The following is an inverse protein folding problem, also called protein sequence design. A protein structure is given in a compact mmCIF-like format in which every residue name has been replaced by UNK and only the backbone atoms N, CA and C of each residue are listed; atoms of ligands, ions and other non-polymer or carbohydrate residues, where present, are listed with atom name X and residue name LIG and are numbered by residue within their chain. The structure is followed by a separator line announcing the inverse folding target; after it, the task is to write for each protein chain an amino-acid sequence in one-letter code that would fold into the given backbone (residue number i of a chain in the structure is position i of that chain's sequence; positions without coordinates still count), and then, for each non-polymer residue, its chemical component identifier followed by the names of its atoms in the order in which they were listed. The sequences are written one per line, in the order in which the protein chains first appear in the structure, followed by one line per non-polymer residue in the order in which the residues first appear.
data_IF_589179673709
#
_entry.id   IF_589179673709
#
_cell.length_a   1.000
_cell.length_b   1.000
_cell.length_c   1.000
_cell.angle_alpha   90.00
_cell.angle_beta   90.00
_cell.angle_gamma   90.00
#
_symmetry.space_group_name_H-M   'P 1'
#
loop_
_entity.id
_entity.type
_entity.pdbx_description
1 polymer ?
#
# COMPACT_ATOMS: atom_id res chain seq x y z
N UNK A 1 -16.96 -23.89 -20.92
CA UNK A 1 -17.91 -22.73 -21.86
C UNK A 1 -19.05 -22.75 -21.57
N UNK A 2 -19.02 -21.53 -21.19
CA UNK A 2 -20.36 -20.48 -20.87
C UNK A 2 -19.65 -19.09 -20.68
N UNK A 3 -19.80 -18.30 -22.00
CA UNK A 3 -19.52 -16.78 -21.73
C UNK A 3 -20.76 -16.26 -21.74
N UNK A 4 -21.77 -15.43 -20.37
CA UNK A 4 -22.34 -14.67 -19.82
C UNK A 4 -22.08 -13.34 -20.97
N UNK A 5 -22.27 -12.90 -22.03
CA UNK A 5 -22.43 -11.37 -22.39
C UNK A 5 -23.32 -10.56 -21.36
N UNK A 6 -22.89 -9.46 -21.13
CA UNK A 6 -23.68 -8.18 -20.45
C UNK A 6 -23.88 -7.18 -21.70
N UNK A 7 -24.99 -7.01 -21.97
CA UNK A 7 -25.44 -5.71 -23.12
C UNK A 7 -25.68 -4.52 -22.40
N UNK A 8 -25.02 -3.47 -22.59
CA UNK A 8 -25.72 -2.71 -21.49
C UNK A 8 -26.54 -1.26 -22.74
N UNK A 9 -27.57 -1.53 -23.37
CA UNK A 9 -28.11 -0.70 -24.38
C UNK A 9 -28.22 0.68 -23.94
N UNK A 10 -27.38 1.79 -24.20
CA UNK A 10 -27.46 2.77 -24.01
C UNK A 10 -28.21 3.77 -25.16
N UNK A 11 -29.82 4.07 -24.87
CA UNK A 11 -30.62 4.76 -26.11
C UNK A 11 -30.06 6.26 -26.07
N UNK A 12 -29.56 6.06 -27.52
CA UNK A 12 -29.00 7.26 -28.23
C UNK A 12 -27.92 8.14 -29.09
N UNK A 13 -28.04 7.84 -30.43
CA UNK A 13 -27.08 8.39 -30.84
C UNK A 13 -25.66 7.70 -31.69
N UNK A 14 -25.57 6.81 -32.43
CA UNK A 14 -24.23 6.24 -32.95
C UNK A 14 -23.25 6.63 -32.35
N UNK A 15 -23.04 5.49 -31.59
CA UNK A 15 -21.31 5.88 -31.21
C UNK A 15 -20.50 4.70 -31.06
N UNK A 16 -19.28 4.33 -32.06
CA UNK A 16 -18.48 2.78 -31.87
C UNK A 16 -18.75 2.67 -30.50
N UNK A 17 -19.18 0.99 -30.63
CA UNK A 17 -19.05 0.12 -29.34
C UNK A 17 -17.69 -0.06 -28.83
N UNK A 18 -16.51 0.39 -28.44
CA UNK A 18 -15.35 -0.29 -27.83
C UNK A 18 -15.95 -1.28 -26.86
N UNK A 19 -15.60 -2.36 -27.25
CA UNK A 19 -15.65 -3.66 -26.36
C UNK A 19 -14.23 -3.75 -25.63
N UNK A 20 -14.47 -3.05 -24.53
CA UNK A 20 -12.74 -3.91 -23.44
C UNK A 20 -12.98 -4.88 -23.08
N UNK A 21 -12.52 -5.80 -23.62
CA UNK A 21 -12.49 -7.16 -23.49
C UNK A 21 -10.95 -6.69 -22.10
N UNK A 22 -11.67 -7.47 -20.67
CA UNK A 22 -10.01 -7.78 -20.15
C UNK A 22 -9.98 -9.04 -20.55
N UNK A 23 -8.70 -9.38 -20.73
CA UNK A 23 -8.39 -10.50 -21.69
C UNK A 23 -7.36 -10.64 -20.01
N UNK A 24 -8.00 -11.18 -19.45
CA UNK A 24 -7.05 -12.22 -18.94
C UNK A 24 -6.59 -13.35 -18.97
N UNK A 25 -5.67 -12.91 -19.42
CA UNK A 25 -4.49 -13.82 -20.18
C UNK A 25 -3.56 -15.03 -19.17
N UNK A 26 -3.74 -16.07 -19.52
CA UNK A 26 -2.80 -17.01 -18.27
C UNK A 26 -1.22 -16.74 -18.57
N UNK A 27 -0.82 -15.46 -18.29
CA UNK A 27 0.87 -15.63 -18.64
C UNK A 27 1.75 -15.08 -17.71
N UNK A 28 2.47 -15.53 -16.58
CA UNK A 28 3.83 -15.57 -16.31
C UNK A 28 3.51 -17.14 -15.36
N UNK A 29 4.98 -17.68 -15.95
CA UNK A 29 5.35 -18.93 -14.80
C UNK A 29 4.98 -18.32 -13.39
N UNK A 30 4.56 -18.82 -12.61
CA UNK A 30 4.26 -18.96 -10.90
C UNK A 30 6.03 -18.48 -10.66
N UNK A 31 5.88 -16.93 -9.65
CA UNK A 31 7.41 -16.81 -9.88
C UNK A 31 8.12 -18.01 -8.71
N UNK A 32 8.85 -19.18 -8.40
CA UNK A 32 8.66 -19.74 -7.74
C UNK A 32 9.43 -19.34 -6.32
N UNK A 33 8.80 -19.23 -5.40
CA UNK A 33 9.37 -18.55 -3.83
C UNK A 33 11.22 -18.03 -3.96
N UNK A 34 11.01 -17.17 -3.99
CA UNK A 34 13.05 -17.11 -3.84
C UNK A 34 13.51 -17.89 -2.79
N UNK A 35 14.24 -18.70 -3.73
CA UNK A 35 15.38 -19.55 -3.11
C UNK A 35 16.39 -19.02 -2.04
N UNK A 36 16.54 -17.93 -2.16
CA UNK A 36 17.25 -16.87 -1.68
C UNK A 36 17.49 -16.96 -0.20
N UNK A 37 18.47 -17.32 0.54
CA UNK A 37 18.16 -17.12 2.18
C UNK A 37 18.85 -16.00 2.71
N UNK A 38 17.70 -15.28 3.08
CA UNK A 38 17.92 -13.24 3.62
C UNK A 38 18.33 -13.95 5.35
N UNK A 39 17.68 -14.79 6.22
CA UNK A 39 18.58 -15.22 7.50
C UNK A 39 18.82 -13.89 8.08
N UNK A 40 19.67 -13.29 8.60
CA UNK A 40 19.81 -12.03 9.23
C UNK A 40 20.23 -10.83 8.52
N UNK A 41 19.78 -11.01 7.24
CA UNK A 41 19.90 -9.33 6.14
C UNK A 41 18.57 -9.01 6.37
N UNK A 42 17.79 -9.48 6.99
CA UNK A 42 16.38 -9.35 6.81
C UNK A 42 15.97 -7.84 7.39
N UNK A 43 16.63 -7.23 8.41
CA UNK A 43 16.52 -5.91 9.18
C UNK A 43 17.13 -4.82 7.76
N UNK A 44 17.80 -5.15 6.94
CA UNK A 44 18.65 -4.12 5.70
C UNK A 44 17.62 -4.45 4.50
N UNK A 45 16.74 -5.33 4.31
CA UNK A 45 15.90 -5.57 3.67
C UNK A 45 14.49 -4.77 3.45
N UNK A 46 13.98 -4.89 5.07
CA UNK A 46 13.03 -4.05 6.08
C UNK A 46 13.46 -2.66 6.05
N UNK A 47 14.89 -1.88 5.55
CA UNK A 47 14.71 -0.82 5.86
C UNK A 47 15.87 -0.15 7.20
N UNK A 48 15.95 -0.92 7.63
CA UNK A 48 17.10 -0.78 8.97
C UNK A 48 18.01 0.55 8.86
N UNK A 49 18.56 0.91 7.26
CA UNK A 49 19.72 1.76 7.40
C UNK A 49 18.83 2.71 6.02
N UNK A 50 17.15 2.87 5.94
CA UNK A 50 16.66 3.21 4.71
C UNK A 50 16.81 2.86 3.28
N UNK A 51 17.41 1.47 3.10
CA UNK A 51 18.01 0.85 2.04
C UNK A 51 19.08 1.78 1.19
N UNK A 52 19.41 1.90 2.16
CA UNK A 52 21.54 2.81 1.84
C UNK A 52 21.98 1.58 0.94
N UNK A 53 22.80 1.82 -0.30
CA UNK A 53 23.13 1.06 -1.06
C UNK A 53 22.44 -0.44 -1.57
N UNK A 54 20.94 0.03 -1.49
CA UNK A 54 20.41 -1.10 -2.04
C UNK A 54 19.47 -0.69 -3.20
N UNK A 55 19.64 0.38 -3.78
CA UNK A 55 18.31 0.78 -4.73
C UNK A 55 19.18 1.15 -6.04
N UNK A 56 20.37 1.23 -6.06
CA UNK A 56 21.23 1.78 -7.29
C UNK A 56 22.80 1.46 -7.43
N UNK A 57 23.03 -0.17 -7.81
CA UNK A 57 22.32 -1.01 -8.21
C UNK A 57 21.06 -1.59 -7.31
N UNK A 58 20.01 -1.77 -7.87
CA UNK A 58 19.02 -2.29 -7.10
C UNK A 58 19.71 -3.79 -6.42
N UNK A 59 19.71 -3.77 -5.47
CA UNK A 59 19.85 -5.45 -4.81
C UNK A 59 19.34 -6.64 -5.08
N UNK A 60 19.65 -7.49 -5.94
CA UNK A 60 18.92 -8.82 -6.40
C UNK A 60 17.90 -9.58 -5.39
N UNK A 61 18.50 -9.70 -4.08
CA UNK A 61 17.36 -9.71 -2.62
C UNK A 61 16.42 -9.26 -2.36
N UNK A 62 16.66 -7.84 -2.55
CA UNK A 62 15.46 -6.87 -2.83
C UNK A 62 14.33 -6.42 -3.30
N UNK A 63 15.26 -6.99 -4.72
CA UNK A 63 14.06 -6.73 -5.74
C UNK A 63 13.44 -8.38 -5.72
N UNK A 64 14.04 -9.66 -5.58
CA UNK A 64 12.89 -10.54 -5.45
C UNK A 64 11.72 -10.35 -3.84
N UNK A 65 12.51 -9.37 -3.06
CA UNK A 65 11.08 -9.56 -2.24
C UNK A 65 10.45 -8.45 -2.52
N UNK A 66 10.27 -7.51 -3.55
CA UNK A 66 10.08 -6.39 -3.75
C UNK A 66 8.99 -7.21 -4.77
N UNK A 67 9.00 -7.92 -5.53
CA UNK A 67 8.60 -8.74 -6.23
C UNK A 67 7.36 -9.69 -5.74
N UNK A 68 7.65 -10.23 -4.74
CA UNK A 68 7.72 -11.17 -3.52
C UNK A 68 5.77 -9.99 -2.93
N UNK A 69 6.16 -9.63 -2.42
CA UNK A 69 5.59 -8.57 -2.06
C UNK A 69 4.14 -7.59 -2.82
N UNK A 70 4.52 -7.64 -3.95
CA UNK A 70 3.31 -7.15 -5.29
C UNK A 70 2.78 -8.56 -5.39
N UNK A 71 3.61 -9.81 -5.25
CA UNK A 71 2.37 -10.92 -5.36
C UNK A 71 1.10 -10.89 -4.36
N UNK A 72 1.62 -10.51 -3.33
CA UNK A 72 0.55 -10.56 -2.52
C UNK A 72 -0.28 -9.48 -2.67
N UNK A 73 -0.13 -7.83 -3.06
CA UNK A 73 -1.15 -7.26 -3.57
C UNK A 73 -1.57 -7.62 -4.79
N UNK A 74 -1.06 -8.58 -5.86
CA UNK A 74 -1.65 -9.15 -7.26
C UNK A 74 -3.00 -9.84 -6.57
N UNK A 75 -2.36 -11.13 -5.27
CA UNK A 75 -3.34 -12.13 -4.60
C UNK A 75 -4.79 -10.79 -4.11
N UNK A 76 -4.30 -9.79 -3.55
CA UNK A 76 -5.66 -9.23 -3.14
C UNK A 76 -6.67 -8.42 -4.18
N UNK A 77 -6.14 -8.29 -5.21
CA UNK A 77 -6.90 -7.74 -6.68
C UNK A 77 -7.50 -9.16 -6.90
N UNK A 78 -6.88 -9.85 -7.00
CA UNK A 78 -7.75 -11.48 -7.83
C UNK A 78 -8.67 -12.17 -6.67
N UNK A 79 -8.86 -11.73 -5.48
CA UNK A 79 -9.39 -11.93 -4.37
C UNK A 79 -10.76 -11.18 -4.95
N UNK A 80 -11.00 -10.13 -5.08
CA UNK A 80 -12.35 -8.81 -4.99
C UNK A 80 -13.44 -9.53 -5.94
N UNK A 81 -14.56 -9.16 -5.59
CA UNK A 81 -15.40 -9.73 -7.01
C UNK A 81 -16.05 -8.44 -7.75
N UNK A 82 -15.48 -8.24 -8.98
CA UNK A 82 -15.50 -7.81 -10.01
C UNK A 82 -17.04 -7.48 -10.56
N UNK A 83 -17.91 -8.60 -10.51
CA UNK A 83 -19.22 -8.77 -10.78
C UNK A 83 -20.55 -7.43 -10.42
N UNK A 84 -20.17 -6.71 -11.44
CA UNK A 84 -21.32 -5.31 -10.64
C UNK A 84 -23.09 -5.86 -11.00
N UNK A 85 -22.92 -7.17 -11.41
CA UNK A 85 -24.35 -6.87 -11.18
C UNK A 85 -24.91 -8.17 -10.43
N UNK A 86 -24.14 -8.54 -9.45
CA UNK A 86 -24.43 -9.25 -8.08
C UNK A 86 -24.13 -8.86 -6.94
N UNK A 87 -25.37 -9.64 -6.10
CA UNK A 87 -25.20 -8.86 -4.93
C UNK A 87 -24.07 -9.49 -4.12
N UNK A 88 -23.31 -9.98 -4.45
CA UNK A 88 -21.61 -10.22 -4.05
C UNK A 88 -20.43 -9.13 -4.33
N UNK A 89 -20.97 -8.15 -5.22
CA UNK A 89 -19.96 -7.06 -5.82
C UNK A 89 -19.14 -6.60 -4.90
N UNK A 90 -18.01 -6.26 -4.50
CA UNK A 90 -17.40 -5.85 -3.91
C UNK A 90 -16.80 -6.75 -2.52
N UNK A 91 -17.33 -8.24 -2.48
CA UNK A 91 -16.71 -9.25 -1.85
C UNK A 91 -15.26 -9.37 -1.83
N UNK A 92 -15.10 -10.44 -0.80
CA UNK A 92 -14.07 -11.34 -1.22
C UNK A 92 -14.64 -12.60 -2.12
N UNK A 93 -14.10 -12.90 -2.83
CA UNK A 93 -14.49 -14.64 -3.60
C UNK A 93 -13.92 -15.69 -3.24
N UNK A 94 -13.05 -15.54 -1.94
CA UNK A 94 -12.36 -16.85 -1.37
C UNK A 94 -12.93 -16.63 -0.45
N UNK A 95 -12.80 -17.91 0.01
CA UNK A 95 -12.56 -18.47 2.20
C UNK A 95 -11.32 -17.63 2.49
N UNK A 96 -10.89 -17.44 3.45
CA UNK A 96 -9.41 -16.53 4.61
C UNK A 96 -8.99 -18.12 4.23
N UNK A 97 -8.87 -19.42 4.79
CA UNK A 97 -7.87 -20.47 4.65
C UNK A 97 -7.75 -21.24 3.56
N UNK A 98 -8.09 -20.93 2.19
CA UNK A 98 -7.89 -21.06 1.26
C UNK A 98 -7.38 -19.65 0.05
N UNK A 99 -7.25 -18.61 0.53
CA UNK A 99 -7.49 -17.17 -0.27
C UNK A 99 -6.03 -17.52 -1.07
N UNK A 100 -4.85 -17.65 -0.45
CA UNK A 100 -3.63 -17.73 -1.40
C UNK A 100 -3.88 -18.31 -2.53
N UNK A 101 -3.90 -19.33 -2.24
CA UNK A 101 -4.07 -20.88 -3.28
C UNK A 101 -4.74 -20.51 -4.53
N UNK A 102 -6.30 -19.89 -4.29
CA UNK A 102 -7.14 -19.76 -5.05
C UNK A 102 -6.87 -18.84 -5.90
N UNK A 103 -5.70 -17.27 -4.95
CA UNK A 103 -5.76 -16.17 -5.64
C UNK A 103 -4.52 -16.65 -6.91
N UNK A 104 -3.85 -17.64 -6.93
CA UNK A 104 -2.65 -17.58 -7.85
C UNK A 104 -1.63 -17.49 -7.39
N UNK A 105 -1.46 -17.71 -5.57
CA UNK A 105 -0.21 -17.32 -5.13
C UNK A 105 -0.31 -18.98 -3.95
N UNK A 106 0.26 -19.74 -4.21
CA UNK A 106 0.10 -21.08 -3.39
C UNK A 106 1.48 -21.08 -2.76
N UNK A 107 1.55 -22.20 -1.92
CA UNK A 107 2.97 -22.75 -1.57
C UNK A 107 3.31 -21.32 -0.99
N UNK A 108 2.97 -20.52 -0.52
CA UNK A 108 3.80 -19.33 0.41
C UNK A 108 4.23 -19.16 2.11
N UNK A 109 4.30 -20.50 2.68
CA UNK A 109 4.07 -20.50 4.20
C UNK A 109 3.37 -19.58 4.91
N UNK A 110 2.49 -19.23 3.84
CA UNK A 110 1.49 -17.85 4.67
C UNK A 110 0.05 -18.32 4.98
N UNK A 111 -0.13 -17.67 6.47
CA UNK A 111 -1.82 -18.09 6.12
C UNK A 111 -2.67 -16.82 6.21
N UNK A 112 -3.58 -16.88 5.98
CA UNK A 112 -4.52 -15.71 6.34
C UNK A 112 -5.11 -15.75 6.99
N UNK A 113 -5.33 -14.73 8.28
CA UNK A 113 -6.17 -14.59 9.43
C UNK A 113 -7.04 -13.57 9.37
N UNK A 114 -6.71 -12.32 8.73
CA UNK A 114 -8.49 -11.44 8.52
C UNK A 114 -8.16 -10.69 7.34
N UNK A 115 -9.51 -10.84 6.89
CA UNK A 115 -9.73 -10.13 5.33
C UNK A 115 -10.13 -8.96 5.93
N UNK A 116 -10.22 -7.55 5.19
CA UNK A 116 -10.08 -6.37 6.07
C UNK A 116 -11.12 -5.32 5.01
N UNK A 117 -12.36 -4.58 5.23
CA UNK A 117 -13.08 -4.34 4.89
C UNK A 117 -12.99 -2.95 5.12
N UNK A 118 -13.64 -2.02 3.78
CA UNK A 118 -13.73 -0.56 3.73
C UNK A 118 -15.10 -0.14 4.04
N UNK A 119 -15.44 0.94 4.75
CA UNK A 119 -17.17 1.62 4.57
C UNK A 119 -17.66 1.96 3.68
N UNK A 120 -18.59 1.71 2.70
CA UNK A 120 -19.14 2.55 1.42
C UNK A 120 -19.52 3.93 2.31
N UNK A 121 -18.77 5.05 2.14
CA UNK A 121 -19.23 6.36 1.84
C UNK A 121 -20.29 6.97 0.59
N UNK A 122 -21.85 7.45 1.38
CA UNK A 122 -22.30 8.03 0.87
C UNK A 122 -21.97 9.08 -0.47
N UNK A 123 -21.46 8.25 -1.46
CA UNK A 123 -21.50 9.65 -2.10
C UNK A 123 -20.76 8.90 -3.89
N UNK A 124 -20.98 9.48 -4.97
CA UNK A 124 -22.00 9.02 -5.76
C UNK A 124 -22.19 7.54 -6.60
N UNK A 125 -23.06 6.46 -6.16
CA UNK A 125 -23.79 5.57 -7.51
C UNK A 125 -22.90 4.67 -8.04
N UNK A 126 -21.44 4.40 -6.95
CA UNK A 126 -20.48 3.22 -8.26
C UNK A 126 -19.94 2.58 -6.79
N UNK A 127 -20.28 2.69 -5.27
CA UNK A 127 -20.07 1.49 -4.25
C UNK A 127 -20.60 0.71 -4.55
N UNK A 128 -20.64 -0.63 -3.90
CA UNK A 128 -21.69 -1.82 -3.94
C UNK A 128 -22.68 -1.53 -3.10
N UNK A 129 -24.06 -1.88 -3.59
CA UNK A 129 -25.22 -2.63 -2.55
C UNK A 129 -25.10 -2.83 -1.52
N UNK A 130 -23.58 -3.44 -1.53
CA UNK A 130 -22.93 -3.86 0.02
C UNK A 130 -22.65 -2.52 1.26
N UNK A 131 -22.64 -2.39 2.33
CA UNK A 131 -22.00 -1.23 3.14
C UNK A 131 -21.16 -1.33 3.33
N UNK A 132 -20.33 -2.23 3.08
CA UNK A 132 -18.60 -2.29 2.69
C UNK A 132 -18.38 -3.47 1.86
N UNK A 133 -17.11 -2.61 1.70
CA UNK A 133 -16.15 -3.43 0.65
C UNK A 133 -15.08 -4.21 0.91
N UNK A 134 -14.91 -4.79 0.63
CA UNK A 134 -13.09 -5.95 0.73
C UNK A 134 -12.03 -4.95 -0.37
N UNK A 135 -10.80 -4.83 0.58
CA UNK A 135 -9.84 -4.14 0.44
C UNK A 135 -8.37 -4.83 0.71
N UNK A 136 -8.48 -5.97 1.21
CA UNK A 136 -6.99 -6.34 1.57
C UNK A 136 -7.25 -7.66 2.44
N UNK A 137 -6.08 -7.76 3.03
CA UNK A 137 -6.22 -8.99 3.91
C UNK A 137 -4.99 -9.29 4.83
N UNK A 138 -4.57 -9.61 6.10
CA UNK A 138 -3.77 -9.72 6.54
C UNK A 138 -3.22 -10.96 6.54
N UNK A 139 -2.03 -11.62 6.81
CA UNK A 139 -1.41 -12.99 6.57
C UNK A 139 0.19 -13.26 7.31
N UNK A 140 0.10 -14.01 8.17
CA UNK A 140 1.12 -14.46 8.81
C UNK A 140 2.20 -15.59 8.27
N UNK A 141 3.51 -15.58 8.30
CA UNK A 141 4.24 -16.65 7.97
C UNK A 141 4.15 -17.37 9.16
N UNK A 142 3.44 -18.82 9.36
CA UNK A 142 3.23 -19.59 9.73
C UNK A 142 4.03 -21.40 9.40
N UNK A 143 4.96 -20.74 8.30
CA UNK A 143 5.66 -22.32 8.27
C UNK A 143 7.18 -22.09 8.53
N UNK A 144 7.70 -23.41 9.19
CA UNK A 144 8.59 -23.10 9.70
C UNK A 144 10.01 -23.16 8.85
N UNK A 145 10.04 -23.54 7.57
CA UNK A 145 11.23 -23.46 6.69
C UNK A 145 11.21 -21.90 6.11
N UNK A 146 10.00 -21.36 5.82
CA UNK A 146 9.99 -20.23 5.56
C UNK A 146 10.11 -19.12 6.39
N UNK A 147 10.04 -19.47 7.45
CA UNK A 147 10.40 -18.61 8.74
C UNK A 147 12.19 -18.38 8.63
N UNK A 148 12.56 -20.01 8.89
CA UNK A 148 14.13 -19.91 8.76
C UNK A 148 14.55 -19.08 6.98
N UNK A 149 14.26 -19.10 6.12
CA UNK A 149 14.59 -18.67 5.07
C UNK A 149 14.49 -17.01 5.29
N UNK A 150 13.53 -16.41 5.43
CA UNK A 150 13.33 -14.87 5.80
C UNK A 150 14.30 -14.81 7.11
N UNK A 151 14.40 -15.57 8.03
CA UNK A 151 15.40 -15.13 8.81
C UNK A 151 13.94 -14.18 10.32
N UNK A 152 12.83 -14.50 10.42
CA UNK A 152 11.83 -13.59 11.08
C UNK A 152 9.98 -14.34 10.67
N UNK A 153 9.66 -14.00 11.19
CA UNK A 153 8.11 -14.21 11.04
C UNK A 153 7.29 -12.81 10.91
N UNK A 154 7.49 -12.71 9.32
CA UNK A 154 6.77 -11.79 8.85
C UNK A 154 5.47 -11.77 8.67
N UNK A 155 4.59 -10.74 8.75
CA UNK A 155 3.11 -10.57 8.55
C UNK A 155 3.11 -9.40 7.67
N UNK A 156 2.45 -9.60 6.72
CA UNK A 156 2.01 -9.13 5.41
C UNK A 156 0.72 -8.46 5.69
N UNK A 157 0.08 -7.22 5.57
CA UNK A 157 -0.76 -6.99 5.14
C UNK A 157 -0.94 -6.19 3.94
N UNK A 158 -1.52 -7.16 3.26
CA UNK A 158 -1.69 -6.70 1.56
C UNK A 158 -3.10 -5.80 1.11
N UNK A 159 -3.00 -4.69 0.58
CA UNK A 159 -4.36 -3.79 0.45
C UNK A 159 -4.45 -3.57 -1.22
N UNK A 160 -5.24 -3.96 -1.86
CA UNK A 160 -5.73 -3.69 -3.36
C UNK A 160 -6.02 -1.89 -3.46
N UNK A 161 -5.90 -1.88 -4.84
CA UNK A 161 -6.39 -0.20 -5.30
C UNK A 161 -7.82 -0.26 -5.52
N UNK A 162 -8.38 0.67 -6.26
CA UNK A 162 -9.64 0.56 -7.06
C UNK A 162 -9.28 0.58 -8.56
N UNK A 163 -10.85 -0.54 -9.09
CA UNK A 163 -10.19 -0.54 -10.40
C UNK A 163 -10.83 0.94 -11.77
N UNK A 164 -11.76 1.77 -11.08
CA UNK A 164 -11.92 2.64 -11.72
C UNK A 164 -11.40 3.87 -11.01
N UNK A 165 -9.56 3.90 -11.89
CA UNK A 165 -8.65 5.30 -11.44
C UNK A 165 -9.60 6.61 -11.72
N UNK A 166 -10.12 6.34 -12.59
CA UNK A 166 -10.05 8.10 -13.28
C UNK A 166 -10.95 8.89 -12.72
N UNK A 167 -11.84 8.11 -12.28
CA UNK A 167 -13.50 8.85 -11.32
C UNK A 167 -12.52 8.97 -9.95
N UNK A 168 -11.91 8.12 -9.42
CA UNK A 168 -10.80 8.70 -8.06
C UNK A 168 -10.01 9.53 -8.14
N UNK A 169 -9.51 10.19 -9.34
CA UNK A 169 -8.02 11.35 -9.09
C UNK A 169 -9.47 12.69 -9.42
N UNK A 170 -10.77 12.41 -10.42
CA UNK A 170 -11.55 13.64 -10.05
C UNK A 170 -12.58 13.47 -9.20
N UNK A 171 -13.00 12.52 -8.18
CA UNK A 171 -14.08 12.53 -6.86
C UNK A 171 -13.27 12.58 -5.20
N UNK A 172 -11.85 12.89 -5.44
CA UNK A 172 -11.57 12.75 -3.90
C UNK A 172 -10.77 14.40 -3.96
N UNK A 173 -11.56 14.83 -2.17
CA UNK A 173 -10.94 15.51 -1.81
C UNK A 173 -9.18 15.82 -1.40
N UNK A 174 -8.76 16.44 -2.40
CA UNK A 174 -7.13 16.23 -1.94
C UNK A 174 -6.72 16.82 -0.89
N UNK A 175 -8.02 17.67 -0.17
CA UNK A 175 -7.46 18.69 1.20
C UNK A 175 -6.67 17.67 1.50
N UNK A 176 -5.54 18.45 2.75
CA UNK A 176 -5.22 17.65 3.63
C UNK A 176 -6.00 18.01 4.55
N UNK A 177 -6.38 17.06 6.04
CA UNK A 177 -6.71 17.46 6.71
C UNK A 177 -5.82 16.60 8.07
N UNK A 178 -5.91 17.43 9.27
CA UNK A 178 -4.87 17.55 10.60
C UNK A 178 -5.55 15.39 10.80
N UNK A 179 -4.23 15.18 11.56
CA UNK A 179 -4.66 13.56 12.52
C UNK A 179 -4.89 14.00 13.55
N UNK A 180 -5.78 13.44 14.41
CA UNK A 180 -5.64 13.93 15.63
C UNK A 180 -4.60 13.78 16.47
N UNK A 181 -4.19 14.75 17.47
CA UNK A 181 -3.09 14.69 18.39
C UNK A 181 -3.25 13.50 19.38
N UNK A 182 -2.53 12.70 19.47
CA UNK A 182 -2.12 11.88 20.27
C UNK A 182 -1.75 12.48 21.87
N UNK A 183 -1.03 13.64 21.81
CA UNK A 183 -0.73 15.04 22.56
C UNK A 183 -0.19 16.04 21.93
N UNK A 184 -0.92 17.12 22.32
CA UNK A 184 -0.35 18.59 21.64
C UNK A 184 0.59 18.92 22.39
N UNK A 185 1.39 18.64 22.68
CA UNK A 185 2.68 19.39 23.36
C UNK A 185 2.72 21.16 23.03
N UNK A 186 2.31 21.67 23.91
CA UNK A 186 2.11 22.75 24.34
C UNK A 186 3.11 23.96 23.62
N UNK A 187 4.15 23.61 22.87
CA UNK A 187 5.24 24.00 22.15
C UNK A 187 5.18 24.47 20.68
N UNK A 188 3.83 23.56 20.42
CA UNK A 188 3.55 23.54 18.75
C UNK A 188 3.26 24.78 18.60
N UNK A 189 3.90 25.98 18.75
CA UNK A 189 3.44 27.45 17.77
C UNK A 189 4.63 27.26 16.79
N UNK A 190 5.51 26.73 16.45
CA UNK A 190 6.57 26.47 15.56
C UNK A 190 6.97 25.77 14.59
N UNK A 191 6.05 24.46 15.12
CA UNK A 191 5.99 23.26 14.23
C UNK A 191 4.81 23.21 13.33
N UNK A 192 5.05 22.43 11.89
CA UNK A 192 3.21 22.26 11.09
C UNK A 192 3.03 20.79 11.74
N UNK A 193 1.62 20.92 11.77
CA UNK A 193 0.70 20.16 12.44
C UNK A 193 1.17 18.67 11.48
N UNK A 194 0.92 17.66 11.46
CA UNK A 194 1.03 16.30 10.76
C UNK A 194 -0.43 16.37 10.36
N UNK A 195 -0.34 16.85 8.99
CA UNK A 195 -1.58 16.36 7.98
C UNK A 195 -1.85 15.28 6.77
N UNK A 196 -2.50 14.41 6.47
CA UNK A 196 -3.03 13.35 5.26
C UNK A 196 -4.35 14.17 4.70
N UNK A 197 -4.11 13.32 3.31
CA UNK A 197 -4.97 13.69 2.12
C UNK A 197 -6.17 13.29 3.09
N UNK A 198 -7.73 14.06 3.02
CA UNK A 198 -8.63 13.66 4.13
C UNK A 198 -9.46 12.33 3.19
N UNK A 199 -9.84 12.45 1.81
CA UNK A 199 -10.02 11.15 1.79
C UNK A 199 -9.85 9.78 2.27
N UNK A 200 -8.27 9.82 2.05
CA UNK A 200 -7.54 8.36 2.38
C UNK A 200 -7.68 8.08 3.86
N UNK A 201 -7.65 9.54 4.96
CA UNK A 201 -7.95 9.44 6.18
C UNK A 201 -9.33 8.83 6.34
N UNK A 202 -10.75 9.46 5.59
CA UNK A 202 -11.65 9.00 5.69
C UNK A 202 -12.08 7.53 5.71
N UNK A 203 -11.68 7.49 4.43
CA UNK A 203 -11.91 5.88 3.96
C UNK A 203 -11.20 4.89 4.97
N UNK A 204 -9.90 5.15 5.68
CA UNK A 204 -9.66 4.26 6.53
C UNK A 204 -9.82 4.84 8.06
N UNK A 205 -10.78 5.12 8.48
CA UNK A 205 -11.29 5.59 9.62
C UNK A 205 -13.08 6.00 9.61
N UNK A 206 -13.88 5.49 8.83
CA UNK A 206 -14.92 5.75 8.94
C UNK A 206 -15.49 4.55 9.24
N UNK A 207 -16.25 3.83 10.43
CA UNK A 207 -17.10 2.91 10.22
C UNK A 207 -18.02 2.83 9.22
N UNK A 208 -17.98 1.17 9.14
CA UNK A 208 -18.96 0.90 8.28
C UNK A 208 -20.21 -0.07 9.51
N UNK A 209 -21.22 -0.13 8.74
CA UNK A 209 -22.35 -0.62 9.55
C UNK A 209 -22.18 -2.16 9.51
N UNK A 210 -21.54 -2.98 8.72
CA UNK A 210 -21.03 -4.02 9.04
C UNK A 210 -19.65 -4.59 9.75
N UNK A 211 -19.03 -3.40 10.21
CA UNK A 211 -17.66 -3.91 10.19
C UNK A 211 -16.83 -2.95 10.72
N UNK A 212 -16.07 -2.44 11.28
CA UNK A 212 -15.61 -1.37 11.98
C UNK A 212 -14.71 -0.76 11.01
N UNK A 213 -14.16 0.69 11.72
CA UNK A 213 -13.03 1.21 10.44
C UNK A 213 -12.00 0.20 10.19
N UNK A 214 -11.14 0.58 9.01
CA UNK A 214 -10.17 0.01 8.26
C UNK A 214 -8.74 -0.16 9.41
N UNK A 215 -8.81 1.10 10.11
CA UNK A 215 -7.82 1.28 11.30
C UNK A 215 -7.87 0.26 12.25
N UNK A 216 -9.39 0.21 12.72
CA UNK A 216 -10.12 -0.55 14.36
C UNK A 216 -9.14 -2.17 13.38
N UNK A 217 -9.70 -2.75 12.54
CA UNK A 217 -9.40 -3.74 11.76
C UNK A 217 -8.16 -4.55 11.84
N UNK A 218 -7.13 -3.45 11.35
CA UNK A 218 -5.42 -3.51 11.25
C UNK A 218 -5.25 -3.56 12.76
N UNK A 219 -5.71 -2.27 13.63
CA UNK A 219 -4.79 -2.46 15.15
C UNK A 219 -5.24 -3.28 16.14
N UNK A 220 -6.58 -3.79 16.01
CA UNK A 220 -6.73 -5.08 16.60
C UNK A 220 -6.40 -6.39 15.64
N UNK A 221 -6.33 -6.82 14.34
CA UNK A 221 -5.25 -7.63 14.00
C UNK A 221 -4.21 -8.14 14.02
N UNK A 222 -3.34 -7.00 14.42
CA UNK A 222 -1.68 -6.66 14.39
C UNK A 222 -1.81 -6.78 16.04
N UNK A 223 -2.15 -6.32 17.07
CA UNK A 223 -2.57 -6.76 18.41
C UNK A 223 -2.70 -8.17 19.07
N UNK A 224 -3.40 -8.86 17.95
CA UNK A 224 -3.66 -10.54 18.05
C UNK A 224 -2.35 -11.19 17.66
N UNK A 225 -1.83 -10.74 16.99
CA UNK A 225 -0.68 -11.44 16.09
C UNK A 225 0.46 -11.74 16.95
N UNK A 226 0.33 -10.31 17.69
CA UNK A 226 1.55 -10.12 18.62
C UNK A 226 1.53 -10.22 19.59
N UNK A 227 0.33 -11.00 20.58
CA UNK A 227 -0.02 -11.50 21.43
C UNK A 227 0.16 -13.15 20.96
N UNK A 228 -0.36 -13.36 20.35
CA UNK A 228 -0.47 -14.91 19.38
C UNK A 228 1.17 -15.69 19.66
N UNK A 229 1.76 -14.39 18.48
CA UNK A 229 3.43 -14.92 18.42
C UNK A 229 4.63 -14.47 19.10
N UNK A 230 4.10 -13.38 19.81
CA UNK A 230 4.88 -12.90 20.69
C UNK A 230 5.70 -13.74 22.21
N UNK A 231 6.41 -13.14 22.96
CA UNK A 231 6.65 -13.20 24.52
C UNK A 231 7.32 -14.62 24.67
N UNK A 232 7.74 -15.62 23.96
CA UNK A 232 8.18 -16.68 23.93
C UNK A 232 9.48 -17.07 24.00
N UNK A 233 10.32 -17.63 24.96
CA UNK A 233 12.21 -17.81 24.79
C UNK A 233 11.79 -18.82 23.64
N UNK A 234 12.99 -18.08 22.39
CA UNK A 234 13.34 -18.72 21.13
C UNK A 234 12.51 -18.74 20.41
N UNK A 235 11.27 -17.91 20.00
CA UNK A 235 10.44 -17.34 19.17
C UNK A 235 11.31 -16.68 18.28
N UNK A 236 11.48 -16.74 17.21
CA UNK A 236 12.08 -15.56 15.68
C UNK A 236 11.61 -14.84 16.24
N UNK A 237 12.46 -13.49 15.23
CA UNK A 237 11.60 -12.05 15.35
C UNK A 237 10.68 -11.87 14.97
N UNK A 238 9.98 -11.02 14.92
CA UNK A 238 8.80 -10.35 13.67
C UNK A 238 8.90 -8.81 13.49
N UNK A 239 8.30 -8.98 12.20
CA UNK A 239 8.22 -7.71 10.96
C UNK A 239 7.02 -8.20 10.89
N UNK A 240 6.17 -6.53 10.18
CA UNK A 240 5.21 -6.36 9.94
C UNK A 240 5.39 -5.80 8.47
N UNK A 241 5.30 -6.30 7.60
CA UNK A 241 5.15 -5.73 5.97
C UNK A 241 3.82 -5.49 5.34
N UNK A 242 3.80 -4.40 5.07
CA UNK A 242 2.51 -3.53 4.34
C UNK A 242 2.57 -3.62 3.53
N UNK A 243 1.69 -3.92 2.26
CA UNK A 243 2.21 -4.11 0.95
C UNK A 243 0.88 -3.19 0.29
N UNK A 244 0.93 -2.18 -0.72
CA UNK A 244 -0.33 -2.06 -1.53
C UNK A 244 -0.16 -1.15 -2.93
N UNK A 245 -1.04 -1.31 -3.53
CA UNK A 245 -1.02 -0.28 -4.85
C UNK A 245 -1.89 0.59 -5.28
N UNK A 246 -1.53 2.03 -5.93
CA UNK A 246 -2.91 3.01 -6.27
C UNK A 246 -3.21 3.60 -4.73
N UNK A 247 -4.55 3.73 -4.45
CA UNK A 247 -5.06 3.48 -2.97
C UNK A 247 -4.35 2.66 -2.12
N UNK A 248 -4.47 1.39 -2.71
CA UNK A 248 -4.07 0.40 -1.23
C UNK A 248 -2.43 0.65 -0.87
N UNK A 249 -1.77 1.59 -1.91
CA UNK A 249 -0.12 2.27 -1.29
C UNK A 249 -0.78 3.35 -0.14
N UNK A 250 -1.34 4.16 -0.67
CA UNK A 250 -2.27 5.24 0.84
C UNK A 250 -2.33 4.51 2.03
N UNK A 251 -3.24 3.59 1.59
CA UNK A 251 -3.63 2.97 3.25
C UNK A 251 -2.63 2.18 3.61
N UNK A 252 -1.48 1.65 2.59
CA UNK A 252 -0.65 0.83 3.36
C UNK A 252 0.18 1.77 4.05
N UNK A 253 0.62 3.29 3.72
CA UNK A 253 1.26 4.11 4.58
C UNK A 253 0.60 4.64 5.76
N UNK A 254 -0.63 4.70 5.92
CA UNK A 254 -1.50 5.03 7.06
C UNK A 254 -1.59 3.64 8.00
N UNK A 255 -1.27 2.56 7.35
CA UNK A 255 -1.30 1.41 8.47
C UNK A 255 -0.30 1.32 9.19
N UNK A 256 1.14 1.73 8.43
CA UNK A 256 2.58 1.92 9.33
C UNK A 256 2.42 3.00 9.85
N UNK A 257 1.90 4.15 9.65
CA UNK A 257 1.73 5.45 10.90
C UNK A 257 0.91 4.63 11.99
N UNK A 258 -0.40 4.15 11.89
CA UNK A 258 -1.40 3.61 13.10
C UNK A 258 -0.04 2.45 13.58
N UNK A 259 -0.03 1.91 13.11
CA UNK A 259 0.47 0.58 14.13
C UNK A 259 2.20 1.19 14.51
N UNK A 260 2.82 2.08 14.35
CA UNK A 260 3.72 2.53 14.88
C UNK A 260 3.80 3.60 15.73
N UNK A 261 3.26 4.24 16.04
CA UNK A 261 2.25 5.29 16.81
C UNK A 261 1.81 4.57 17.88
N UNK A 262 0.81 3.38 17.35
CA UNK A 262 0.03 2.37 18.72
C UNK A 262 1.18 1.95 19.55
N UNK A 263 2.17 1.26 19.41
CA UNK A 263 3.47 0.70 19.54
C UNK A 263 4.37 1.89 20.34
N UNK A 264 4.36 2.59 20.02
CA UNK A 264 5.24 3.93 20.64
C UNK A 264 4.66 4.05 21.80
N UNK A 265 2.74 4.54 21.78
CA UNK A 265 2.60 4.34 23.12
C UNK A 265 2.41 3.26 23.59
N UNK A 266 2.47 2.03 23.45
CA UNK A 266 2.98 0.76 24.34
C UNK A 266 3.99 1.15 25.41
N UNK A 267 4.64 1.05 24.53
CA UNK A 267 6.54 0.84 24.81
C UNK A 267 6.27 2.39 26.43
N UNK A 268 5.89 3.23 26.21
CA UNK A 268 6.05 4.73 27.16
C UNK A 268 5.10 3.86 28.63
N UNK A 269 3.78 3.29 28.68
CA UNK A 269 3.02 2.13 29.07
C UNK A 269 4.55 1.33 30.60
N UNK A 270 5.45 0.64 29.81
CA UNK A 270 6.26 -0.30 30.11
C UNK A 270 6.37 -1.18 30.26
N UNK A 271 5.90 -1.38 28.84
CA UNK A 271 6.35 -3.01 28.39
C UNK A 271 7.32 -2.90 27.50
N UNK A 272 8.54 -4.12 28.06
CA UNK A 272 9.79 -4.24 27.63
C UNK A 272 9.84 -4.93 26.15
N UNK A 273 8.84 -4.87 25.23
CA UNK A 273 8.82 -5.35 24.43
C UNK A 273 9.45 -5.23 23.07
N UNK A 274 10.36 -6.03 22.70
CA UNK A 274 11.56 -5.79 21.55
C UNK A 274 11.02 -4.76 19.94
N UNK A 275 11.44 -3.82 19.86
CA UNK A 275 10.55 -2.97 18.75
C UNK A 275 10.86 -3.54 17.60
N UNK A 276 9.45 -4.12 16.63
CA UNK A 276 8.95 -4.62 15.77
C UNK A 276 8.84 -3.65 14.70
N UNK A 277 9.53 -3.91 13.46
CA UNK A 277 9.78 -3.22 12.17
C UNK A 277 8.72 -3.34 11.44
N UNK A 278 8.51 -2.20 11.21
CA UNK A 278 7.12 -2.14 10.04
C UNK A 278 7.69 -1.18 9.21
N UNK A 279 7.01 -1.79 8.07
CA UNK A 279 7.51 -1.25 6.49
C UNK A 279 6.42 -1.50 5.54
N UNK A 280 6.22 -0.72 4.91
CA UNK A 280 5.48 -0.08 3.75
C UNK A 280 5.99 -0.01 2.52
N UNK A 281 5.63 -1.35 1.31
CA UNK A 281 6.17 -1.16 0.07
C UNK A 281 4.93 -0.56 -0.96
N UNK A 282 4.95 0.44 -1.40
CA UNK A 282 4.10 1.00 -1.76
C UNK A 282 4.41 0.98 -3.61
N UNK A 283 3.68 0.45 -4.29
CA UNK A 283 3.57 0.39 -5.58
C UNK A 283 2.95 1.38 -6.17
N UNK A 284 3.26 2.29 -7.08
CA UNK A 284 2.21 3.58 -7.65
C UNK A 284 1.44 4.47 -6.99
N UNK A 285 2.15 4.87 -5.24
CA UNK A 285 0.90 5.57 -4.72
C UNK A 285 0.89 6.74 -4.40
N UNK A 286 0.16 6.70 -4.47
CA UNK A 286 0.06 8.69 -4.60
C UNK A 286 0.84 9.49 -3.38
N UNK A 287 1.12 10.60 -3.19
CA UNK A 287 1.05 11.71 -1.91
C UNK A 287 0.17 11.59 -1.10
N UNK A 288 0.62 10.81 0.34
CA UNK A 288 -0.36 10.87 1.08
C UNK A 288 -0.67 11.98 2.68
N UNK A 289 0.64 12.74 2.79
CA UNK A 289 0.77 13.51 3.47
C UNK A 289 1.50 14.75 3.32
N UNK A 290 1.66 15.79 4.46
CA UNK A 290 2.62 16.28 4.28
C UNK A 290 4.08 16.33 4.98
N UNK A 291 4.89 16.98 4.82
CA UNK A 291 6.33 16.93 5.26
C UNK A 291 6.31 16.71 7.07
N UNK A 292 5.66 16.87 7.70
CA UNK A 292 5.11 16.74 9.22
C UNK A 292 4.53 15.52 9.55
N UNK A 293 3.77 15.20 9.01
CA UNK A 293 3.37 13.82 8.44
C UNK A 293 4.70 12.65 8.33
N UNK A 294 5.46 12.35 7.38
CA UNK A 294 6.67 11.76 7.39
C UNK A 294 7.42 12.04 8.14
N UNK A 295 7.70 12.74 8.83
CA UNK A 295 8.82 12.93 10.15
C UNK A 295 8.14 12.27 11.10
N UNK A 296 6.75 12.61 11.82
CA UNK A 296 6.03 11.48 12.49
C UNK A 296 6.23 9.98 12.51
N UNK A 297 5.71 9.56 11.08
CA UNK A 297 6.00 8.69 10.55
C UNK A 297 7.78 8.17 10.79
N UNK A 298 8.68 8.64 10.38
CA UNK A 298 9.75 8.53 10.57
C UNK A 298 10.26 8.06 12.09
N UNK A 299 10.01 9.06 12.98
CA UNK A 299 10.38 9.22 14.44
C UNK A 299 9.40 8.12 15.04
N UNK A 300 8.36 7.47 14.58
CA UNK A 300 7.85 6.31 15.20
C UNK A 300 8.79 5.16 14.77
N UNK A 301 9.88 5.44 13.67
CA UNK A 301 10.13 4.15 13.60
C UNK A 301 9.71 3.11 11.97
N UNK A 302 8.81 3.95 11.67
CA UNK A 302 8.19 3.35 10.41
C UNK A 302 8.85 3.54 9.02
N UNK A 303 8.77 2.40 8.32
CA UNK A 303 9.86 2.78 7.03
C UNK A 303 8.84 2.76 6.12
N UNK A 304 8.80 3.59 4.96
CA UNK A 304 8.38 3.24 3.77
C UNK A 304 9.07 3.11 2.16
N UNK A 305 9.02 2.34 1.78
CA UNK A 305 9.84 2.38 0.40
C UNK A 305 8.80 2.49 -0.52
N UNK A 306 8.84 3.40 -2.18
CA UNK A 306 8.20 3.68 -2.29
C UNK A 306 8.52 3.44 -4.24
N UNK A 307 8.50 2.52 -4.59
CA UNK A 307 8.39 1.64 -6.09
C UNK A 307 7.42 2.50 -6.87
N UNK A 308 7.79 3.50 -7.92
CA UNK A 308 7.91 4.46 -8.79
C UNK A 308 8.14 4.31 -9.85
N UNK A 309 7.03 4.12 -11.16
CA UNK A 309 7.38 4.17 -12.54
C UNK A 309 6.95 5.91 -12.72
N UNK A 310 8.13 6.15 -13.56
CA UNK A 310 8.77 7.15 -13.76
C UNK A 310 7.82 8.01 -14.88
N UNK A 311 6.91 6.88 -15.53
CA UNK A 311 5.34 7.29 -16.98
C UNK A 311 3.93 7.24 -15.80
N UNK A 312 4.65 6.93 -14.70
CA UNK A 312 3.00 7.03 -13.53
C UNK A 312 2.91 8.02 -13.78
N UNK A 313 1.49 8.88 -13.79
CA UNK A 313 1.50 10.38 -13.10
C UNK A 313 0.80 10.27 -11.59
N UNK A 314 0.13 8.80 -11.19
CA UNK A 314 -0.86 8.89 -10.03
C UNK A 314 0.48 9.02 -8.63
N UNK A 315 1.94 8.71 -8.71
CA UNK A 315 2.92 8.73 -7.84
C UNK A 315 3.04 10.26 -7.60
N UNK A 316 2.90 11.44 -9.16
CA UNK A 316 3.08 13.02 -8.78
C UNK A 316 1.92 13.62 -8.14
N UNK A 317 1.12 13.01 -7.60
CA UNK A 317 -0.44 13.62 -7.32
C UNK A 317 -0.75 13.18 -5.54
N UNK A 318 -1.72 13.85 -5.16
CA UNK A 318 -1.84 15.38 -5.05
C UNK A 318 -1.09 16.04 -5.00
N UNK A 319 -1.04 17.25 -5.36
CA UNK A 319 -0.52 18.80 -5.48
C UNK A 319 1.10 18.89 -5.46
N UNK A 320 2.01 19.59 -4.97
CA UNK A 320 3.34 20.24 -5.40
C UNK A 320 4.53 19.63 -4.00
N UNK A 321 5.51 19.12 -4.35
CA UNK A 321 6.75 18.74 -3.64
C UNK A 321 6.94 19.79 -2.88
N UNK A 322 7.27 20.03 -1.85
CA UNK A 322 7.62 20.88 -0.83
C UNK A 322 9.27 19.83 -0.88
N UNK A 323 10.14 19.78 -0.65
CA UNK A 323 11.93 19.21 -0.65
C UNK A 323 11.91 20.24 0.95
N UNK A 324 12.48 19.11 1.88
CA UNK A 324 12.80 19.52 2.28
C UNK A 324 14.98 19.02 1.86
N UNK A 325 15.74 20.01 1.46
CA UNK A 325 16.75 19.60 0.59
C UNK A 325 17.64 18.47 1.45
N UNK A 326 17.90 17.27 0.56
CA UNK A 326 19.59 16.78 0.87
C UNK A 326 19.03 15.47 0.06
N UNK A 327 19.22 15.37 -1.29
CA UNK A 327 19.28 13.87 -1.93
C UNK A 327 19.89 14.78 -3.36
N UNK A 328 20.88 14.46 -3.69
CA UNK A 328 21.41 14.78 -5.12
C UNK A 328 21.29 13.56 -5.83
N UNK A 329 20.86 14.02 -6.76
CA UNK A 329 20.42 13.19 -8.24
C UNK A 329 19.34 12.89 -8.99
N UNK A 330 18.13 13.98 -8.49
CA UNK A 330 16.80 14.00 -9.26
C UNK A 330 16.80 15.08 -10.30
N UNK A 331 16.80 15.17 -11.71
CA UNK A 331 15.68 15.52 -12.74
C UNK A 331 15.16 16.91 -12.13
N UNK A 332 15.04 18.18 -12.30
CA UNK A 332 13.84 19.20 -11.60
C UNK A 332 12.52 18.47 -12.16
N UNK A 333 11.39 18.53 -11.28
CA UNK A 333 10.39 17.79 -10.83
C UNK A 333 9.43 19.78 -11.62
N UNK A 334 8.76 19.96 -12.03
CA UNK A 334 8.07 21.11 -12.43
C UNK A 334 7.75 21.67 -11.08
N UNK A 335 8.41 22.76 -10.57
CA UNK A 335 8.42 23.55 -9.42
C UNK A 335 7.05 24.74 -10.18
N UNK A 336 6.45 25.39 -9.31
CA UNK A 336 5.14 25.85 -9.92
C UNK A 336 6.01 27.52 -9.43
N UNK A 337 7.21 28.49 -10.97
CA UNK A 337 7.59 28.80 -10.61
C UNK A 337 7.03 29.94 -9.72
N UNK A 338 7.52 30.78 -8.72
CA UNK A 338 7.81 31.98 -8.41
C UNK A 338 6.17 32.03 -7.06
N UNK A 339 6.07 30.34 -6.84
CA UNK A 339 5.15 30.76 -5.45
C UNK A 339 5.93 29.96 -4.44
N UNK A 340 6.05 31.05 -2.90
CA UNK A 340 6.68 30.76 -1.88
C UNK A 340 6.49 29.29 -0.88
N UNK A 341 6.82 28.91 -0.56
CA UNK A 341 6.83 27.79 0.02
C UNK A 341 5.60 27.83 1.15
N UNK A 342 5.66 28.44 1.77
CA UNK A 342 4.82 28.70 2.49
C UNK A 342 3.45 29.22 2.21
N UNK A 343 3.26 29.72 1.48
CA UNK A 343 2.50 30.03 0.52
C UNK A 343 1.59 28.75 -0.10
N UNK A 344 1.90 27.84 -0.63
CA UNK A 344 2.13 26.17 -0.79
C UNK A 344 1.31 25.41 0.38
N UNK A 345 2.07 25.59 2.00
CA UNK A 345 1.82 25.07 3.13
C UNK A 345 0.21 25.65 3.06
N UNK A 346 0.52 27.13 3.29
CA UNK A 346 -1.18 27.79 3.55
C UNK A 346 -2.00 27.72 2.84
N UNK A 347 -1.64 27.57 1.61
CA UNK A 347 -2.74 27.41 0.56
C UNK A 347 -3.31 25.23 0.47
N UNK A 348 -2.54 24.64 1.18
CA UNK A 348 -3.04 23.05 1.73
C UNK A 348 -2.29 22.14 0.55
N UNK A 349 -1.72 22.49 -0.44
CA UNK A 349 -0.57 22.19 -1.51
C UNK A 349 0.67 21.48 -1.44
N UNK A 350 1.75 22.01 -0.13
CA UNK A 350 2.47 21.26 0.39
C UNK A 350 2.19 19.84 0.89
N UNK A 351 2.09 18.84 -0.17
CA UNK A 351 2.95 17.95 0.13
C UNK A 351 4.31 17.16 -0.11
N UNK A 352 4.54 16.05 0.56
CA UNK A 352 6.12 15.48 0.68
C UNK A 352 6.03 13.57 0.03
N UNK A 353 6.71 13.54 -0.73
CA UNK A 353 7.07 12.19 -0.94
C UNK A 353 7.05 11.49 0.35
N UNK A 354 6.94 10.44 1.09
CA UNK A 354 6.68 9.85 2.43
C UNK A 354 7.74 8.32 2.11
N UNK A 355 8.72 8.78 2.82
CA UNK A 355 10.18 7.44 2.70
C UNK A 355 10.92 7.56 1.76
N UNK A 356 11.56 6.44 1.35
CA UNK A 356 12.47 6.19 0.38
C UNK A 356 11.80 5.90 -1.01
N UNK A 357 12.49 6.37 -2.18
CA UNK A 357 11.68 6.01 -3.57
C UNK A 357 12.85 5.79 -4.40
N UNK A 358 12.01 3.96 -5.01
CA UNK A 358 13.07 3.08 -5.91
C UNK A 358 12.46 3.82 -7.18
N UNK A 359 13.25 4.43 -7.98
CA UNK A 359 12.54 4.51 -9.54
C UNK A 359 12.83 3.40 -10.40
N UNK A 360 11.71 3.17 -10.84
CA UNK A 360 11.67 2.15 -12.66
C UNK A 360 11.04 2.82 -13.49
N UNK A 361 11.88 2.17 -14.84
CA UNK A 361 11.42 3.11 -16.16
C UNK A 361 11.68 2.30 -17.20
N UNK A 362 10.59 2.37 -18.07
CA UNK A 362 10.65 1.89 -19.39
C UNK A 362 11.20 2.28 -20.45
N UNK A 363 12.38 1.97 -20.82
CA UNK A 363 12.33 2.59 -22.38
C UNK A 363 12.19 2.25 -23.39
N UNK A 364 11.57 1.19 -23.55
CA UNK A 364 11.36 0.35 -24.65
C UNK A 364 9.51 0.21 -24.52
N UNK A 365 8.57 0.47 -24.08
CA UNK A 365 7.32 0.23 -24.29
C UNK A 365 6.63 1.82 -23.88
N UNK A 366 6.23 2.02 -25.48
CA UNK A 366 4.91 2.96 -25.78
C UNK A 366 3.87 3.60 -24.68
N UNK A 367 3.76 5.11 -24.60
CA UNK A 367 3.04 5.95 -23.73
C UNK A 367 1.49 5.40 -23.93
N UNK A 368 1.15 4.28 -22.28
CA UNK A 368 0.04 3.83 -22.56
C UNK A 368 -0.03 4.22 -20.57
N UNK A 369 -0.62 5.97 -20.46
CA UNK A 369 -0.80 5.59 -19.31
C UNK A 369 -1.38 5.31 -18.36
N UNK A 370 -2.62 4.59 -18.59
CA UNK A 370 -3.33 3.22 -18.16
C UNK A 370 -2.50 2.28 -17.90
N UNK A 371 -2.08 1.77 -18.54
CA UNK A 371 -0.50 0.57 -18.42
C UNK A 371 0.93 1.09 -17.61
N UNK A 372 0.62 2.07 -17.82
CA UNK A 372 1.95 2.64 -16.82
C UNK A 372 1.70 2.68 -15.13
N UNK A 373 0.53 2.60 -14.95
CA UNK A 373 0.19 2.22 -13.24
C UNK A 373 -0.59 1.04 -13.24
N UNK A 374 -0.38 -0.16 -13.82
CA UNK A 374 -1.04 -1.23 -14.01
C UNK A 374 0.22 -2.03 -12.70
N UNK A 375 -0.07 -2.50 -11.92
CA UNK A 375 0.48 -3.71 -11.26
C UNK A 375 1.50 -4.58 -11.56
N UNK A 376 0.85 -5.24 -12.84
CA UNK A 376 1.84 -5.96 -13.71
C UNK A 376 2.83 -5.57 -14.23
N UNK A 377 3.08 -4.15 -14.69
CA UNK A 377 3.68 -3.46 -15.07
C UNK A 377 4.62 -3.14 -14.19
N UNK A 378 4.73 -3.23 -13.00
CA UNK A 378 5.46 -2.48 -11.66
C UNK A 378 6.37 -3.65 -11.60
N UNK A 379 5.73 -4.88 -11.49
CA UNK A 379 6.24 -6.26 -11.21
C UNK A 379 7.35 -6.76 -12.18
N UNK A 380 6.93 -6.40 -13.69
CA UNK A 380 7.97 -6.78 -14.96
C UNK A 380 9.01 -5.76 -14.84
N UNK A 381 8.66 -4.06 -14.81
CA UNK A 381 9.76 -3.50 -14.72
C UNK A 381 11.02 -3.73 -13.63
N UNK A 382 10.27 -3.98 -12.00
CA UNK A 382 11.33 -4.62 -11.12
C UNK A 382 12.02 -5.76 -11.21
N UNK A 383 11.65 -7.05 -11.84
CA UNK A 383 11.77 -8.08 -11.93
C UNK A 383 13.21 -7.70 -13.54
N UNK A 384 12.98 -6.62 -14.08
CA UNK A 384 13.80 -6.71 -15.65
C UNK A 384 15.09 -5.80 -15.06
N UNK A 385 15.29 -5.06 -13.69
CA UNK A 385 16.27 -4.78 -13.48
C UNK A 385 17.36 -5.52 -12.87
N UNK A 386 18.80 -5.29 -14.02
CA UNK A 386 19.21 -6.26 -13.69
C UNK A 386 20.49 -4.98 -12.52
N UNK A 387 21.16 -6.04 -12.05
CA UNK A 387 22.47 -5.18 -11.09
C UNK A 387 23.19 -4.56 -11.78
#
# INVERSE_FOLDING_TARGET
MHSTLVRLQAHGSRGNCIVVRSSLEPCLPTLKPSTLQIGKKWPELQGARNWDGLLSPLDGTLRGELVRYGEFVRAAYASFDFNGGAPSYGSCRFPSCSLLRRAGLPETGYKVTRLLYVASTPTPGWLSPCSSSYIGYVAVCDDEDEIERLGRRDVVIAFRGMVTRSEWLDGFKSNLTRLPAADADENEEENEAPMVVSGFWSLFTAPGEAHCSLQQQVLDEVQRIIREYGGKDGTPPRSITIAGHSLGAALAVLSAYEITTAAVATQQGGDEAAPMMVTAVSFGGPRVGNAAFRRRLEESGGKVLRVVNSDDIVTKVPGFLVDDDDNQGGEPVKRMDGVPRWLLSKMGWGYSDVGRELRVSCQDLASNLVASHDLDLYLKLLAACTD
#
